data_IF_542899879727
#
_entry.id   IF_542899879727
#
_cell.length_a   1.000
_cell.length_b   1.000
_cell.length_c   1.000
_cell.angle_alpha   90.00
_cell.angle_beta   90.00
_cell.angle_gamma   90.00
#
_symmetry.space_group_name_H-M   'P 1'
#
loop_
_entity.id
_entity.type
_entity.pdbx_description
1 polymer ?
#
# COMPACT_ATOMS: atom_id res chain seq x y z
N UNK A 1 21.34 -15.20 -30.86
CA UNK A 1 21.66 -14.39 -29.36
C UNK A 1 21.00 -12.85 -29.09
N UNK A 2 20.17 -12.10 -28.49
CA UNK A 2 19.76 -11.25 -28.46
C UNK A 2 21.06 -10.34 -27.79
N UNK A 3 20.43 -8.94 -28.71
CA UNK A 3 21.51 -8.14 -28.04
C UNK A 3 20.64 -7.80 -26.59
N UNK A 4 22.11 -6.67 -25.83
CA UNK A 4 21.42 -6.53 -24.30
C UNK A 4 20.16 -5.75 -24.55
N UNK A 5 20.15 -5.02 -25.42
CA UNK A 5 18.62 -3.61 -25.87
C UNK A 5 17.83 -4.70 -26.02
N UNK A 6 17.40 -5.38 -26.80
CA UNK A 6 16.45 -6.61 -26.74
C UNK A 6 16.13 -7.51 -25.70
N UNK A 7 17.12 -8.06 -25.29
CA UNK A 7 16.64 -8.43 -23.67
C UNK A 7 16.15 -7.71 -22.85
N UNK A 8 16.66 -6.22 -22.64
CA UNK A 8 16.16 -5.72 -21.52
C UNK A 8 14.61 -5.30 -22.02
N UNK A 9 14.34 -5.10 -23.10
CA UNK A 9 12.90 -5.51 -23.83
C UNK A 9 12.06 -6.18 -23.90
N UNK A 10 12.42 -7.30 -23.70
CA UNK A 10 12.06 -8.80 -23.51
C UNK A 10 11.16 -9.15 -21.97
N UNK A 11 12.59 -9.00 -20.97
CA UNK A 11 12.06 -8.47 -19.93
C UNK A 11 11.14 -7.23 -19.44
N UNK A 12 11.16 -6.08 -19.76
CA UNK A 12 10.68 -4.80 -19.50
C UNK A 12 9.10 -5.65 -19.63
N UNK A 13 8.75 -6.17 -20.79
CA UNK A 13 7.03 -6.96 -21.59
C UNK A 13 6.64 -7.83 -20.44
N UNK A 14 7.82 -8.79 -20.29
CA UNK A 14 7.58 -10.21 -19.14
C UNK A 14 6.94 -9.37 -17.39
N UNK A 15 7.70 -8.61 -17.02
CA UNK A 15 7.17 -7.27 -16.35
C UNK A 15 5.82 -6.96 -15.86
N UNK A 16 5.95 -6.23 -17.18
CA UNK A 16 4.10 -5.55 -17.43
C UNK A 16 3.13 -6.10 -17.34
N UNK A 17 3.47 -7.50 -17.87
CA UNK A 17 2.57 -8.93 -18.06
C UNK A 17 2.12 -9.17 -16.63
N UNK A 18 3.65 -9.76 -16.02
CA UNK A 18 3.37 -10.00 -14.21
C UNK A 18 2.66 -8.95 -13.69
N UNK A 19 2.61 -7.69 -13.21
CA UNK A 19 1.71 -6.75 -12.87
C UNK A 19 0.22 -7.00 -12.83
N UNK A 20 -0.42 -7.43 -14.17
CA UNK A 20 -1.34 -7.65 -14.17
C UNK A 20 -1.69 -8.80 -13.66
N UNK A 21 -0.95 -10.39 -14.58
CA UNK A 21 -1.25 -11.33 -14.16
C UNK A 21 -0.65 -11.59 -13.05
N UNK A 22 0.19 -11.87 -11.80
CA UNK A 22 0.93 -12.07 -10.51
C UNK A 22 1.08 -13.44 -10.96
N UNK A 23 1.38 -13.80 -12.73
CA UNK A 23 2.09 -15.46 -13.05
C UNK A 23 3.59 -15.19 -12.58
N UNK A 24 4.16 -15.75 -11.43
CA UNK A 24 5.86 -16.00 -11.46
C UNK A 24 6.28 -17.07 -12.45
N UNK A 25 5.63 -18.01 -12.28
CA UNK A 25 6.40 -19.06 -13.13
C UNK A 25 6.24 -18.94 -14.55
N UNK A 26 4.95 -17.87 -14.94
CA UNK A 26 5.49 -17.05 -16.36
C UNK A 26 6.64 -16.80 -16.93
N UNK A 27 7.10 -15.53 -15.62
CA UNK A 27 8.39 -14.88 -15.44
C UNK A 27 9.06 -15.71 -15.64
N UNK A 28 9.39 -16.84 -14.64
CA UNK A 28 10.32 -17.86 -14.83
C UNK A 28 11.05 -18.60 -16.25
N UNK A 29 9.81 -18.99 -16.79
CA UNK A 29 9.80 -19.81 -18.06
C UNK A 29 10.16 -19.07 -19.32
N UNK A 30 9.96 -17.66 -19.08
CA UNK A 30 10.00 -16.64 -19.87
C UNK A 30 11.18 -16.31 -20.09
N UNK A 31 12.24 -16.06 -19.24
CA UNK A 31 13.51 -16.10 -18.46
C UNK A 31 14.31 -16.84 -18.92
N UNK A 32 14.13 -18.32 -18.90
CA UNK A 32 14.55 -19.43 -18.96
C UNK A 32 14.67 -19.85 -20.96
N UNK A 33 13.47 -19.28 -21.56
CA UNK A 33 13.50 -19.01 -23.06
C UNK A 33 14.17 -18.22 -23.75
N UNK A 34 14.83 -17.21 -22.99
CA UNK A 34 15.65 -16.01 -23.47
C UNK A 34 16.88 -16.75 -23.82
N UNK A 35 17.92 -17.14 -22.70
CA UNK A 35 18.59 -18.06 -22.75
C UNK A 35 19.87 -17.37 -22.88
N UNK A 36 19.61 -16.06 -21.80
CA UNK A 36 20.65 -15.15 -22.06
C UNK A 36 21.28 -14.76 -20.33
N UNK A 37 22.13 -15.75 -20.07
CA UNK A 37 22.56 -15.61 -19.15
C UNK A 37 23.68 -14.77 -18.87
N UNK A 38 24.27 -14.11 -19.41
CA UNK A 38 24.92 -13.06 -19.30
C UNK A 38 24.56 -11.70 -19.12
N UNK A 39 23.00 -11.90 -19.02
CA UNK A 39 22.43 -10.63 -18.94
C UNK A 39 21.25 -10.49 -17.82
N UNK A 40 21.64 -11.86 -17.04
CA UNK A 40 20.54 -12.12 -15.73
C UNK A 40 20.68 -11.05 -14.91
N UNK A 41 21.76 -10.72 -14.21
CA UNK A 41 21.84 -9.69 -13.39
C UNK A 41 20.87 -7.92 -14.31
N UNK A 42 20.94 -7.67 -15.34
CA UNK A 42 20.29 -6.53 -15.41
C UNK A 42 18.52 -6.65 -15.54
N UNK A 43 18.06 -7.76 -15.12
CA UNK A 43 16.69 -8.52 -15.10
C UNK A 43 16.42 -7.21 -13.41
N UNK A 44 17.03 -7.74 -12.42
CA UNK A 44 17.14 -7.29 -10.89
C UNK A 44 16.93 -5.24 -11.06
N UNK A 45 17.87 -4.77 -11.76
CA UNK A 45 17.81 -3.47 -12.16
C UNK A 45 16.68 -2.85 -12.61
N UNK A 46 16.31 -3.74 -13.90
CA UNK A 46 15.16 -3.53 -14.51
C UNK A 46 14.23 -3.89 -13.93
N UNK A 47 13.66 -5.07 -13.17
CA UNK A 47 12.92 -4.79 -12.23
C UNK A 47 12.38 -4.06 -10.73
N UNK A 48 13.33 -3.89 -10.37
CA UNK A 48 13.15 -2.46 -9.70
C UNK A 48 12.83 -1.35 -10.03
N UNK A 49 13.82 -0.75 -11.25
CA UNK A 49 13.39 0.61 -11.75
C UNK A 49 12.44 0.64 -12.36
N UNK A 50 11.51 0.08 -12.85
CA UNK A 50 10.22 -0.04 -13.27
C UNK A 50 9.01 0.02 -12.13
N UNK A 51 9.35 -0.39 -11.40
CA UNK A 51 8.58 -0.20 -9.94
C UNK A 51 8.25 1.20 -9.13
N UNK A 52 9.76 1.40 -9.15
CA UNK A 52 9.53 2.99 -8.43
C UNK A 52 8.45 4.17 -8.77
N UNK A 53 7.90 4.39 -10.40
CA UNK A 53 7.19 5.09 -10.37
C UNK A 53 5.71 4.42 -10.85
N UNK A 54 5.46 3.19 -10.18
CA UNK A 54 4.17 2.85 -10.00
C UNK A 54 3.44 2.54 -8.71
N UNK A 55 2.35 1.51 -8.15
CA UNK A 55 1.63 1.67 -6.71
C UNK A 55 2.64 0.45 -5.69
N UNK A 56 2.42 0.82 -4.36
CA UNK A 56 3.13 0.09 -3.67
C UNK A 56 2.82 -1.50 -4.06
N UNK A 57 1.93 -1.61 -4.39
CA UNK A 57 1.20 -3.55 -5.33
C UNK A 57 2.63 -3.64 -6.07
N UNK A 58 2.85 -2.82 -6.67
CA UNK A 58 3.79 -3.04 -8.26
C UNK A 58 5.22 -3.32 -7.29
N UNK A 59 5.42 -2.62 -6.41
CA UNK A 59 6.85 -2.99 -5.91
C UNK A 59 6.91 -4.41 -5.20
N UNK A 60 5.86 -4.60 -3.96
CA UNK A 60 5.82 -5.76 -3.34
C UNK A 60 5.91 -7.24 -4.50
N UNK A 61 5.09 -6.72 -5.59
CA UNK A 61 5.60 -7.95 -6.47
C UNK A 61 6.39 -8.51 -6.81
N UNK A 62 6.95 -7.17 -7.02
CA UNK A 62 8.91 -7.30 -7.02
C UNK A 62 9.93 -7.43 -6.21
N UNK A 63 9.29 -7.31 -4.95
CA UNK A 63 10.24 -8.16 -3.95
C UNK A 63 9.81 -9.46 -3.85
N UNK A 64 8.66 -9.79 -4.06
CA UNK A 64 8.47 -11.53 -3.72
C UNK A 64 8.71 -12.27 -5.57
N UNK A 65 8.82 -11.28 -6.51
CA UNK A 65 9.43 -11.98 -7.70
C UNK A 65 10.74 -12.33 -7.60
N UNK A 66 11.64 -11.34 -7.17
CA UNK A 66 13.17 -11.24 -6.51
C UNK A 66 13.59 -12.76 -5.69
N UNK A 67 12.76 -13.03 -5.00
CA UNK A 67 12.63 -14.31 -3.88
C UNK A 67 12.34 -15.37 -4.76
N UNK A 68 11.48 -15.83 -5.81
CA UNK A 68 11.34 -16.15 -6.61
C UNK A 68 11.79 -16.67 -8.08
N UNK A 69 12.68 -15.97 -8.18
CA UNK A 69 13.42 -15.47 -8.92
C UNK A 69 15.21 -15.91 -8.76
N UNK A 70 15.19 -16.37 -6.98
CA UNK A 70 16.58 -16.61 -6.55
C UNK A 70 16.61 -18.09 -6.05
N UNK A 71 17.71 -19.16 -5.88
CA UNK A 71 18.66 -19.39 -6.38
C UNK A 71 18.58 -19.50 -8.01
N UNK A 72 17.20 -19.76 -8.63
CA UNK A 72 17.22 -19.92 -10.21
C UNK A 72 16.02 -19.42 -10.48
N UNK A 73 15.94 -18.50 -11.43
CA UNK A 73 17.28 -18.92 -12.37
C UNK A 73 18.22 -17.89 -12.41
N UNK A 74 18.08 -17.02 -11.67
CA UNK A 74 19.22 -15.95 -11.38
C UNK A 74 20.11 -16.62 -9.61
N UNK A 75 21.11 -16.76 -10.02
CA UNK A 75 22.04 -16.79 -9.04
C UNK A 75 22.70 -15.62 -8.40
N UNK A 76 22.87 -16.01 -6.59
CA UNK A 76 23.85 -15.19 -5.73
C UNK A 76 24.69 -14.12 -6.60
N UNK A 77 25.36 -14.02 -7.46
CA UNK A 77 26.41 -13.78 -7.95
C UNK A 77 25.03 -12.43 -9.31
N UNK A 78 24.00 -12.82 -9.61
CA UNK A 78 23.74 -12.18 -10.59
C UNK A 78 22.54 -11.13 -9.60
N UNK A 79 21.85 -11.79 -8.29
CA UNK A 79 21.57 -11.15 -7.94
C UNK A 79 22.55 -9.73 -7.20
N UNK A 80 23.72 -9.68 -6.52
CA UNK A 80 24.69 -8.69 -6.17
C UNK A 80 24.55 -7.96 -7.43
N UNK A 81 25.32 -8.68 -8.42
CA UNK A 81 25.73 -7.64 -9.73
C UNK A 81 24.62 -6.50 -10.09
N UNK A 82 23.44 -7.13 -10.22
CA UNK A 82 21.99 -6.16 -10.70
C UNK A 82 21.46 -5.43 -9.15
N UNK A 83 21.60 -5.23 -8.09
CA UNK A 83 21.72 -4.49 -6.97
C UNK A 83 23.02 -3.53 -7.32
N UNK A 84 24.26 -3.72 -7.30
CA UNK A 84 25.14 -2.69 -8.02
C UNK A 84 24.91 -2.06 -9.03
N UNK A 85 24.32 -2.90 -9.87
CA UNK A 85 23.99 -1.97 -11.39
C UNK A 85 22.88 -0.60 -11.29
N UNK A 86 21.87 -1.22 -10.26
CA UNK A 86 21.04 -0.58 -9.63
C UNK A 86 21.45 0.62 -9.06
N UNK A 87 22.23 0.27 -7.80
CA UNK A 87 22.71 1.24 -7.06
C UNK A 87 23.55 2.23 -7.95
N UNK A 88 24.34 2.17 -8.76
CA UNK A 88 25.15 2.82 -10.08
C UNK A 88 24.24 3.77 -10.45
N UNK A 89 23.03 3.51 -10.82
CA UNK A 89 21.96 4.00 -11.69
C UNK A 89 20.94 5.34 -10.42
N UNK A 90 21.25 5.31 -9.13
CA UNK A 90 20.30 5.91 -8.55
C UNK A 90 20.20 7.45 -8.92
N UNK A 91 21.35 8.29 -9.26
CA UNK A 91 21.31 9.45 -9.51
C UNK A 91 19.80 9.80 -10.62
N UNK A 92 20.40 9.17 -11.10
CA UNK A 92 18.98 8.85 -12.68
C UNK A 92 18.03 8.53 -12.41
N UNK A 93 17.28 7.56 -11.55
CA UNK A 93 16.69 7.11 -10.99
C UNK A 93 15.75 8.43 -10.14
N UNK A 94 16.96 8.98 -9.16
CA UNK A 94 16.44 9.65 -8.89
C UNK A 94 15.95 11.01 -9.44
N UNK A 95 16.32 11.30 -10.48
CA UNK A 95 15.83 12.18 -11.09
C UNK A 95 14.10 12.82 -11.72
N UNK A 96 14.07 10.64 -11.86
CA UNK A 96 12.94 11.07 -12.61
C UNK A 96 11.34 10.44 -11.58
N UNK A 97 12.56 9.75 -10.19
CA UNK A 97 11.23 9.69 -9.13
C UNK A 97 12.18 9.72 -7.96
N UNK A 98 11.70 11.50 -7.39
CA UNK A 98 12.26 11.74 -5.90
C UNK A 98 12.73 10.86 -5.26
N UNK A 99 11.82 9.70 -4.56
CA UNK A 99 12.20 9.17 -3.53
C UNK A 99 12.50 7.99 -3.89
N UNK A 100 13.23 7.71 -5.29
CA UNK A 100 14.21 6.39 -5.79
C UNK A 100 14.78 6.08 -4.36
N UNK A 101 15.50 6.91 -4.13
CA UNK A 101 16.85 6.67 -3.03
C UNK A 101 15.98 5.58 -1.86
N UNK A 102 14.55 6.35 -0.90
CA UNK A 102 14.16 5.71 0.00
C UNK A 102 13.91 4.38 -0.61
N UNK A 103 13.07 4.31 -1.64
CA UNK A 103 12.70 2.68 -2.37
C UNK A 103 13.66 2.12 -2.67
N UNK A 104 14.77 2.48 -3.04
CA UNK A 104 15.66 1.63 -3.26
C UNK A 104 16.60 0.61 -1.67
N UNK A 105 16.00 1.30 -0.89
CA UNK A 105 16.60 1.49 0.51
C UNK A 105 15.68 0.34 0.99
N UNK A 106 14.70 0.29 0.89
CA UNK A 106 13.78 -0.88 1.52
C UNK A 106 13.66 -2.21 0.17
N UNK A 107 13.87 -2.01 -1.28
CA UNK A 107 14.33 -3.29 -1.50
C UNK A 107 15.61 -4.13 -0.89
N UNK A 108 16.62 -3.09 -0.45
CA UNK A 108 17.94 -3.80 -0.17
C UNK A 108 17.33 -4.65 1.16
N UNK A 109 16.97 -4.06 1.88
CA UNK A 109 16.43 -4.48 3.10
C UNK A 109 15.72 -5.61 3.29
N UNK A 110 14.42 -5.65 2.07
CA UNK A 110 13.95 -6.72 2.12
C UNK A 110 14.47 -7.71 1.44
N UNK A 111 15.60 -7.56 0.68
CA UNK A 111 16.13 -8.18 -0.35
C UNK A 111 17.16 -9.89 0.53
N UNK A 112 17.50 -8.59 1.97
CA UNK A 112 18.09 -9.21 2.76
C UNK A 112 17.20 -9.99 4.09
N UNK A 113 16.36 -9.74 3.84
CA UNK A 113 15.70 -10.60 5.04
C UNK A 113 15.07 -11.49 3.97
N UNK A 114 14.67 -11.85 2.63
CA UNK A 114 14.16 -12.46 2.03
C UNK A 114 15.18 -13.56 1.04
N UNK A 115 16.19 -13.45 1.78
CA UNK A 115 18.26 -14.07 1.51
C UNK A 115 17.89 -13.81 0.43
N UNK A 116 17.81 -13.12 -0.71
CA UNK A 116 18.20 -12.82 -2.17
C UNK A 116 19.44 -11.90 -1.77
N UNK A 117 19.94 -11.35 -0.98
CA UNK A 117 21.23 -10.95 -0.47
C UNK A 117 21.75 -11.03 0.96
N UNK A 118 23.16 -11.36 0.78
CA UNK A 118 23.64 -11.62 1.91
C UNK A 118 23.86 -10.89 2.43
N UNK A 119 23.62 -10.42 4.04
CA UNK A 119 24.05 -8.83 5.16
C UNK A 119 25.48 -8.77 4.42
N UNK A 120 26.18 -9.32 3.84
CA UNK A 120 27.77 -8.89 4.24
C UNK A 120 27.45 -8.29 2.82
N UNK A 121 26.48 -8.59 1.61
CA UNK A 121 26.85 -7.22 0.54
C UNK A 121 26.45 -5.33 0.87
N UNK A 122 25.71 -5.30 2.09
CA UNK A 122 25.69 -3.98 2.49
C UNK A 122 26.67 -3.76 3.20
N UNK A 123 27.72 -4.36 3.98
CA UNK A 123 28.92 -3.90 4.45
C UNK A 123 30.07 -3.59 3.70
N UNK A 124 29.77 -4.62 2.77
CA UNK A 124 31.01 -4.48 1.38
C UNK A 124 30.94 -3.22 0.39
N UNK A 125 29.47 -2.80 0.66
CA UNK A 125 29.19 -1.52 -0.29
C UNK A 125 29.21 -0.44 0.37
N UNK A 126 29.24 -0.27 2.14
CA UNK A 126 29.36 0.93 2.84
C UNK A 126 30.60 1.62 2.40
N UNK A 127 30.67 2.81 2.78
CA UNK A 127 32.46 3.33 1.77
C UNK A 127 32.79 2.62 0.65
N UNK A 128 32.29 1.89 -0.24
CA UNK A 128 32.89 1.93 -1.74
C UNK A 128 32.28 3.81 -2.47
N UNK A 129 31.17 4.15 -1.58
CA UNK A 129 30.41 5.52 -2.38
C UNK A 129 30.73 6.37 -1.19
N UNK A 130 31.09 7.28 -0.80
CA UNK A 130 31.18 8.26 -0.08
C UNK A 130 29.62 8.30 0.17
N UNK A 131 29.26 8.34 1.75
CA UNK A 131 27.75 8.49 1.75
C UNK A 131 26.77 8.08 1.43
N UNK A 132 26.66 6.85 0.78
CA UNK A 132 25.66 6.42 0.07
C UNK A 132 23.98 6.39 1.30
N UNK A 133 23.37 7.33 1.25
CA UNK A 133 22.55 7.23 2.50
C UNK A 133 21.38 6.48 2.24
N UNK A 134 21.22 5.54 1.21
CA UNK A 134 20.29 4.27 0.62
C UNK A 134 21.05 3.30 1.50
N UNK A 135 22.53 3.17 1.89
CA UNK A 135 22.86 1.81 2.21
C UNK A 135 22.75 2.12 3.68
N UNK A 136 22.95 3.20 4.18
CA UNK A 136 22.74 3.49 5.47
C UNK A 136 20.99 3.09 6.26
N UNK A 137 20.42 3.90 5.52
CA UNK A 137 18.93 3.70 5.43
C UNK A 137 18.69 2.30 4.99
N UNK A 138 19.21 1.41 4.80
CA UNK A 138 18.70 -0.24 4.42
C UNK A 138 19.76 -0.90 5.69
N UNK A 139 20.35 -0.43 6.24
CA UNK A 139 21.20 -1.24 7.45
C UNK A 139 20.22 -0.37 8.97
N UNK A 140 19.88 0.89 8.76
CA UNK A 140 18.78 1.57 9.86
C UNK A 140 17.50 0.47 9.81
N UNK A 141 16.77 0.20 8.88
CA UNK A 141 15.88 -0.79 8.53
C UNK A 141 15.96 -2.01 8.72
N UNK A 142 17.31 -2.76 8.66
CA UNK A 142 17.08 -4.54 9.56
C UNK A 142 17.74 -4.05 10.82
N UNK A 143 18.10 -2.59 11.80
CA UNK A 143 18.82 -2.52 12.82
C UNK A 143 17.87 -2.64 13.84
N UNK A 144 16.06 -2.30 13.05
CA UNK A 144 15.15 -1.86 14.31
C UNK A 144 14.44 -3.27 15.05
N UNK A 145 13.94 -3.45 15.93
CA UNK A 145 13.42 -4.07 16.54
C UNK A 145 12.09 -4.92 15.76
N UNK A 146 11.98 -5.98 15.70
CA UNK A 146 10.81 -6.63 15.12
C UNK A 146 10.74 -6.70 13.24
N UNK A 147 12.14 -6.20 13.02
CA UNK A 147 12.22 -5.66 11.45
C UNK A 147 11.77 -6.34 10.23
N UNK A 148 11.96 -7.88 10.74
CA UNK A 148 11.52 -9.06 9.58
C UNK A 148 10.20 -8.73 9.07
N UNK A 149 9.29 -8.91 9.98
CA UNK A 149 8.00 -8.94 10.28
C UNK A 149 7.76 -7.32 9.54
N UNK A 150 8.27 -6.29 10.03
CA UNK A 150 7.92 -5.05 9.41
C UNK A 150 8.72 -4.69 7.79
N UNK A 151 9.47 -5.39 7.71
CA UNK A 151 9.95 -5.16 5.80
C UNK A 151 9.27 -6.35 4.97
N UNK A 152 8.51 -7.24 5.59
CA UNK A 152 7.66 -8.09 5.23
C UNK A 152 6.42 -7.03 4.84
N UNK A 153 6.37 -5.80 5.19
CA UNK A 153 5.35 -4.67 5.17
C UNK A 153 5.87 -3.03 4.66
N UNK A 154 6.77 -2.83 4.18
CA UNK A 154 7.70 -2.23 3.40
C UNK A 154 7.09 -1.27 2.98
N UNK A 155 6.36 -1.98 2.15
CA UNK A 155 5.73 -1.14 1.04
C UNK A 155 3.91 -0.27 1.46
N UNK A 156 3.55 -0.49 2.55
CA UNK A 156 2.68 -0.16 3.56
C UNK A 156 1.38 -1.00 2.98
N UNK A 157 0.12 -0.62 3.49
CA UNK A 157 -1.28 -1.22 3.19
C UNK A 157 -1.56 -1.26 1.79
N UNK A 158 -1.32 -0.83 0.95
CA UNK A 158 -1.79 -0.60 -0.46
C UNK A 158 -0.74 -1.73 -1.51
N UNK A 159 -0.45 -2.76 -0.81
CA UNK A 159 0.81 -3.39 -1.39
C UNK A 159 -0.08 -4.67 -1.86
N UNK A 160 -1.05 -5.11 -1.67
CA UNK A 160 -2.17 -6.08 -2.27
C UNK A 160 -1.99 -7.06 -1.51
N UNK A 161 -2.26 -7.14 -0.18
CA UNK A 161 -2.31 -7.97 1.06
C UNK A 161 -4.00 -8.13 0.96
N UNK A 162 -4.14 -9.56 1.30
CA UNK A 162 -5.53 -9.85 1.44
C UNK A 162 -6.80 -8.98 2.10
N UNK A 163 -7.56 -9.14 1.54
CA UNK A 163 -9.00 -8.45 1.97
C UNK A 163 -9.10 -7.83 3.25
N UNK A 164 -9.12 -9.18 4.34
CA UNK A 164 -9.11 -9.30 5.85
C UNK A 164 -8.27 -8.52 6.58
N UNK A 165 -6.60 -8.50 6.00
CA UNK A 165 -5.69 -7.23 6.75
C UNK A 165 -6.08 -5.99 6.30
N UNK A 166 -6.34 -5.58 5.16
CA UNK A 166 -6.90 -4.41 4.35
C UNK A 166 -7.77 -4.15 5.37
N UNK A 167 -9.15 -4.75 5.64
CA UNK A 167 -10.05 -4.22 7.05
C UNK A 167 -9.17 -3.78 8.25
N UNK A 168 -8.48 -4.90 8.79
CA UNK A 168 -7.82 -4.63 10.36
C UNK A 168 -7.14 -3.45 9.81
N UNK A 169 -6.69 -2.76 9.03
CA UNK A 169 -5.75 -1.74 9.04
C UNK A 169 -6.53 -0.89 8.64
N UNK A 170 -8.00 -0.49 8.19
CA UNK A 170 -9.07 0.21 8.20
C UNK A 170 -9.49 0.25 9.54
N UNK A 171 -9.91 -0.52 10.28
CA UNK A 171 -10.22 0.15 11.89
C UNK A 171 -9.35 0.40 12.51
N UNK A 172 -8.02 -0.13 12.80
CA UNK A 172 -6.99 0.65 13.30
C UNK A 172 -7.10 1.57 13.16
N UNK A 173 -6.68 2.30 11.61
CA UNK A 173 -6.60 3.86 11.14
C UNK A 173 -8.08 4.56 11.86
N UNK A 174 -9.17 4.35 11.74
CA UNK A 174 -10.31 4.74 12.31
C UNK A 174 -10.51 5.35 13.39
N UNK A 175 -10.19 3.96 14.15
CA UNK A 175 -10.14 4.21 15.71
C UNK A 175 -8.93 5.07 16.02
N UNK A 176 -7.92 5.11 15.80
CA UNK A 176 -6.61 5.85 15.95
C UNK A 176 -7.53 7.26 15.63
N UNK A 177 -8.00 7.59 14.68
CA UNK A 177 -8.38 8.80 14.29
C UNK A 177 -9.88 9.64 15.46
N UNK A 178 -10.49 8.65 15.65
CA UNK A 178 -11.47 8.84 16.82
C UNK A 178 -10.87 9.00 18.46
N UNK A 179 -9.56 8.34 18.16
CA UNK A 179 -8.95 9.23 19.68
C UNK A 179 -8.15 10.51 19.50
N UNK A 180 -7.29 10.48 18.26
CA UNK A 180 -6.22 11.67 17.57
C UNK A 180 -7.12 12.61 17.36
N UNK A 181 -8.69 12.92 16.46
CA UNK A 181 -9.61 13.72 15.72
C UNK A 181 -8.43 14.53 14.95
N UNK A 182 -7.22 14.21 14.19
CA UNK A 182 -6.54 14.46 13.39
C UNK A 182 -6.84 14.12 11.99
N UNK A 183 -7.47 15.03 11.20
CA UNK A 183 -8.28 14.94 9.99
C UNK A 183 -7.09 14.64 9.02
N UNK A 184 -5.84 15.79 9.03
CA UNK A 184 -4.69 15.27 7.64
C UNK A 184 -4.23 13.89 8.28
N UNK A 185 -3.87 13.73 9.46
CA UNK A 185 -3.36 12.34 9.39
C UNK A 185 -3.80 11.17 8.68
N UNK A 186 -5.06 11.13 9.30
CA UNK A 186 -6.01 10.05 9.11
C UNK A 186 -6.04 9.99 7.42
N UNK A 187 -6.12 11.08 7.20
CA UNK A 187 -6.86 11.57 5.33
C UNK A 187 -5.39 11.09 4.69
N UNK A 188 -3.88 10.88 5.28
CA UNK A 188 -2.76 10.29 4.94
C UNK A 188 -2.61 9.05 4.56
N UNK A 189 -3.22 8.46 6.25
CA UNK A 189 -3.08 7.37 6.22
C UNK A 189 -4.27 6.16 5.09
N UNK A 190 -5.44 6.82 4.97
CA UNK A 190 -6.49 6.27 4.01
C UNK A 190 -5.77 6.15 2.64
N UNK A 191 -5.19 7.62 1.98
CA UNK A 191 -4.09 7.56 1.16
C UNK A 191 -3.10 6.33 0.74
N UNK A 192 -2.66 6.09 1.59
CA UNK A 192 -1.30 4.98 1.90
C UNK A 192 -1.81 3.73 1.58
N UNK A 193 -4.03 3.35 1.96
CA UNK A 193 -4.34 2.20 1.76
C UNK A 193 -4.71 1.87 0.03
N UNK A 194 -4.25 2.86 -0.53
CA UNK A 194 -3.92 2.53 -2.04
C UNK A 194 -5.49 2.04 -2.92
N UNK A 195 -6.36 2.37 -2.13
CA UNK A 195 -7.90 1.16 -2.81
C UNK A 195 -9.09 2.18 -2.97
N UNK A 196 -8.92 2.93 -3.87
CA UNK A 196 -10.04 3.76 -4.25
C UNK A 196 -11.44 3.04 -4.30
N UNK A 197 -11.50 1.87 -5.37
CA UNK A 197 -12.61 1.21 -5.62
C UNK A 197 -12.94 0.61 -4.28
N UNK A 198 -12.64 0.47 -3.14
CA UNK A 198 -13.14 -0.29 -1.58
C UNK A 198 -13.37 0.89 -0.52
N UNK A 199 -13.16 2.15 -0.80
CA UNK A 199 -13.52 2.93 0.09
C UNK A 199 -15.07 3.18 0.84
N UNK A 200 -16.05 2.52 0.24
CA UNK A 200 -17.28 2.20 0.49
C UNK A 200 -17.11 1.00 1.53
N UNK A 201 -15.99 0.55 1.88
CA UNK A 201 -15.78 -0.57 3.06
C UNK A 201 -15.24 0.58 4.14
N UNK A 202 -14.35 1.28 4.06
CA UNK A 202 -13.90 2.62 5.06
C UNK A 202 -14.73 2.89 5.71
N UNK A 203 -15.90 3.11 5.02
CA UNK A 203 -17.26 4.22 5.54
C UNK A 203 -18.04 3.56 6.21
N UNK A 204 -18.27 1.93 5.56
CA UNK A 204 -19.13 1.29 6.21
C UNK A 204 -18.77 1.10 8.06
N UNK A 205 -17.49 0.92 7.91
CA UNK A 205 -16.69 0.23 9.18
C UNK A 205 -16.51 1.63 10.00
N UNK A 206 -16.14 2.80 9.76
CA UNK A 206 -15.96 3.83 10.17
C UNK A 206 -17.05 4.30 11.11
N UNK A 207 -18.23 4.67 10.32
CA UNK A 207 -19.58 4.58 11.13
C UNK A 207 -19.92 3.36 11.74
N UNK A 208 -20.03 2.20 11.62
CA UNK A 208 -20.00 1.18 12.18
C UNK A 208 -19.30 1.29 13.81
N UNK A 209 -17.84 1.91 14.15
CA UNK A 209 -16.70 1.19 14.98
C UNK A 209 -17.63 3.05 15.65
N UNK A 210 -17.97 4.08 15.28
CA UNK A 210 -18.52 5.31 16.14
C UNK A 210 -20.09 4.90 16.49
N UNK A 211 -20.78 4.34 15.84
CA UNK A 211 -22.59 3.89 16.72
C UNK A 211 -22.06 2.97 17.65
N UNK A 212 -20.80 2.06 17.49
CA UNK A 212 -20.66 0.96 19.20
C UNK A 212 -19.91 1.87 19.91
N UNK A 213 -19.27 3.09 19.75
CA UNK A 213 -18.73 4.01 20.52
C UNK A 213 -19.77 4.88 21.36
N UNK A 214 -20.39 5.12 20.66
CA UNK A 214 -22.10 6.21 21.36
C UNK A 214 -22.99 5.37 21.46
N UNK A 215 -22.76 4.65 21.13
CA UNK A 215 -23.81 3.69 21.68
C UNK A 215 -23.80 2.78 23.09
N UNK A 216 -22.47 2.88 23.30
CA UNK A 216 -21.74 2.53 25.39
C UNK A 216 -22.03 3.34 26.12
N UNK A 217 -21.78 4.88 25.68
CA UNK A 217 -21.92 5.56 26.12
C UNK A 217 -23.43 6.35 26.24
N UNK A 218 -24.24 5.99 26.74
CA UNK A 218 -24.88 6.81 26.67
C UNK A 218 -25.81 7.76 27.68
N UNK A 219 -24.46 8.27 28.45
CA UNK A 219 -24.23 9.26 29.77
C UNK A 219 -23.58 10.34 29.39
N UNK A 220 -22.91 10.61 28.09
CA UNK A 220 -21.76 11.46 27.90
C UNK A 220 -22.60 12.25 26.97
N UNK A 221 -22.99 13.53 26.97
CA UNK A 221 -22.97 14.57 26.23
C UNK A 221 -22.15 15.22 26.57
N UNK A 222 -20.74 14.76 25.39
CA UNK A 222 -19.94 15.40 24.87
C UNK A 222 -19.82 16.46 23.97
N UNK A 223 -19.32 17.63 23.55
CA UNK A 223 -19.63 18.54 22.55
C UNK A 223 -19.42 17.99 20.99
N UNK A 224 -18.94 16.99 20.92
CA UNK A 224 -18.91 16.41 19.52
C UNK A 224 -18.47 14.55 20.01
N UNK A 225 -19.94 14.16 19.37
CA UNK A 225 -19.91 12.72 19.30
C UNK A 225 -19.02 11.89 18.43
N UNK A 226 -19.14 10.86 18.13
CA UNK A 226 -17.92 9.92 17.33
C UNK A 226 -18.58 9.69 16.29
N UNK A 227 -20.28 9.80 16.25
CA UNK A 227 -20.56 9.59 14.81
C UNK A 227 -20.35 11.48 14.29
N UNK A 228 -20.40 12.61 15.08
CA UNK A 228 -20.05 13.75 14.47
C UNK A 228 -18.75 13.85 14.18
N UNK A 229 -17.63 13.45 14.49
CA UNK A 229 -16.54 12.94 14.25
C UNK A 229 -15.95 11.94 12.72
N UNK A 230 -16.70 11.26 12.79
CA UNK A 230 -16.97 10.16 12.03
C UNK A 230 -17.44 10.98 10.39
N UNK A 231 -18.47 12.13 10.44
CA UNK A 231 -19.22 12.86 9.42
C UNK A 231 -18.02 13.63 9.18
N UNK A 232 -17.72 14.36 9.84
CA UNK A 232 -16.83 15.66 9.42
C UNK A 232 -15.56 14.88 8.81
N UNK A 233 -14.79 13.78 9.10
CA UNK A 233 -13.65 13.19 8.82
C UNK A 233 -14.59 12.39 7.26
N UNK A 234 -15.43 11.75 6.77
CA UNK A 234 -15.85 11.59 5.48
C UNK A 234 -16.06 12.93 5.17
N UNK A 235 -16.63 13.85 5.25
CA UNK A 235 -16.67 14.84 4.50
C UNK A 235 -15.50 15.52 4.33
N UNK A 236 -14.12 15.98 5.07
CA UNK A 236 -13.29 16.03 4.90
C UNK A 236 -12.77 15.67 3.62
N UNK A 237 -12.62 14.40 3.70
CA UNK A 237 -11.97 12.97 2.62
C UNK A 237 -12.72 13.01 1.21
N UNK A 238 -13.87 13.68 1.34
CA UNK A 238 -14.43 14.34 0.10
C UNK A 238 -14.33 15.28 -0.57
N UNK A 239 -13.85 16.11 0.30
CA UNK A 239 -13.73 17.86 0.09
C UNK A 239 -12.37 18.03 -0.84
N UNK A 240 -11.28 16.90 -0.14
CA UNK A 240 -10.24 17.33 -0.46
C UNK A 240 -9.60 15.55 -1.38
N UNK A 241 -10.72 15.50 -1.97
CA UNK A 241 -11.31 14.40 -3.50
C UNK A 241 -10.08 13.01 -2.84
N UNK A 242 -10.27 13.08 -1.78
CA UNK A 242 -9.58 11.35 -1.21
C UNK A 242 -10.68 10.28 -1.73
N UNK A 243 -11.57 10.47 -1.50
CA UNK A 243 -13.31 9.54 -1.60
C UNK A 243 -13.91 10.66 -2.24
N UNK A 244 -14.59 9.41 -3.52
CA UNK A 244 -15.42 9.72 -4.09
C UNK A 244 -16.68 9.99 -3.52
N UNK A 245 -17.86 10.91 -3.60
CA UNK A 245 -18.76 10.90 -3.00
C UNK A 245 -19.65 9.70 -3.23
N UNK A 246 -19.62 9.27 -4.82
CA UNK A 246 -20.68 7.54 -4.78
C UNK A 246 -19.63 6.50 -3.65
N UNK A 247 -18.80 6.47 -3.26
CA UNK A 247 -18.26 5.60 -2.29
C UNK A 247 -18.50 5.54 -0.88
N UNK A 248 -18.87 7.18 -1.19
CA UNK A 248 -19.11 7.51 0.51
C UNK A 248 -20.66 6.94 0.32
N UNK A 249 -21.69 7.33 -0.18
CA UNK A 249 -23.05 6.94 -0.88
C UNK A 249 -23.36 5.48 -0.79
N UNK A 250 -22.39 4.58 -1.39
CA UNK A 250 -22.67 3.01 -1.57
C UNK A 250 -21.95 2.59 0.33
N UNK A 251 -21.22 3.27 0.86
CA UNK A 251 -21.21 2.81 1.96
C UNK A 251 -21.75 2.80 3.07
N UNK A 252 -22.66 4.18 3.05
CA UNK A 252 -23.93 4.35 3.54
C UNK A 252 -25.42 3.28 3.07
N UNK A 253 -25.05 2.94 1.92
CA UNK A 253 -26.07 2.05 1.57
C UNK A 253 -25.80 0.66 2.39
N UNK A 254 -24.47 0.41 2.12
CA UNK A 254 -24.59 -1.27 2.67
C UNK A 254 -24.79 -1.14 4.34
N UNK A 255 -24.95 0.29 5.00
CA UNK A 255 -25.18 0.24 6.27
C UNK A 255 -26.24 0.01 6.24
N UNK A 256 -27.44 0.49 5.41
CA UNK A 256 -29.04 0.27 5.80
C UNK A 256 -29.07 -0.94 5.42
N UNK A 257 -28.78 -1.89 4.50
CA UNK A 257 -28.97 -3.14 4.19
C UNK A 257 -28.56 -4.33 5.45
N UNK A 258 -27.25 -3.84 6.60
CA UNK A 258 -27.23 -4.13 7.72
C UNK A 258 -27.66 -3.79 9.13
N UNK A 259 -28.20 -2.65 9.10
CA UNK A 259 -29.23 -2.28 9.83
C UNK A 259 -29.74 -2.75 11.13
N UNK A 260 -30.50 -3.78 10.85
CA UNK A 260 -30.99 -4.84 11.67
C UNK A 260 -30.28 -5.52 12.54
N UNK A 261 -29.25 -5.96 11.43
CA UNK A 261 -28.14 -6.77 12.61
C UNK A 261 -27.51 -5.71 13.16
N UNK A 262 -26.99 -4.71 12.81
CA UNK A 262 -26.65 -3.61 13.52
C UNK A 262 -27.20 -3.33 15.02
N UNK A 263 -28.90 -3.22 15.11
CA UNK A 263 -29.34 -3.14 16.32
C UNK A 263 -29.17 -3.92 16.93
N UNK A 264 -28.89 -5.60 17.08
CA UNK A 264 -28.30 -6.36 17.88
C UNK A 264 -27.50 -5.85 19.19
N UNK A 265 -26.36 -5.11 18.47
CA UNK A 265 -25.44 -5.02 19.40
C UNK A 265 -25.45 -3.37 19.85
N UNK A 266 -26.19 -2.60 18.98
CA UNK A 266 -26.38 -1.29 19.10
C UNK A 266 -27.86 -0.82 19.09
N UNK A 267 -28.68 -1.04 20.16
CA UNK A 267 -30.24 -0.55 20.14
C UNK A 267 -30.01 0.90 19.49
N UNK A 268 -29.75 1.87 19.64
CA UNK A 268 -29.26 2.97 19.02
C UNK A 268 -28.78 3.42 17.64
N UNK A 269 -28.64 2.50 16.97
CA UNK A 269 -28.14 2.54 15.17
C UNK A 269 -29.00 3.06 14.34
N UNK A 270 -29.97 3.09 14.75
CA UNK A 270 -31.11 3.95 13.63
C UNK A 270 -31.13 5.31 13.44
N UNK A 271 -31.03 5.53 14.82
CA UNK A 271 -30.89 7.25 15.22
C UNK A 271 -29.53 7.52 14.46
N UNK A 272 -28.83 6.84 15.54
CA UNK A 272 -26.89 7.24 14.99
C UNK A 272 -27.10 7.27 13.29
N UNK A 273 -27.43 6.40 12.55
CA UNK A 273 -26.91 6.45 11.26
C UNK A 273 -27.97 7.38 10.95
N UNK A 274 -28.97 7.80 11.28
CA UNK A 274 -29.61 8.90 10.42
C UNK A 274 -28.94 10.54 10.99
N UNK A 275 -28.63 10.84 12.55
CA UNK A 275 -27.62 11.50 12.63
C UNK A 275 -26.18 11.90 11.96
N UNK A 276 -25.69 10.74 11.48
CA UNK A 276 -24.89 10.66 10.58
C UNK A 276 -25.34 11.76 9.22
N UNK A 277 -25.85 10.96 8.38
CA UNK A 277 -26.69 11.66 7.23
C UNK A 277 -26.71 12.68 7.29
N UNK A 278 -27.97 13.28 8.25
CA UNK A 278 -27.86 14.59 8.31
C UNK A 278 -27.11 15.50 8.75
N UNK A 279 -25.88 15.33 9.20
CA UNK A 279 -24.33 15.71 9.34
C UNK A 279 -23.62 15.93 7.85
N UNK A 280 -23.69 15.11 7.53
CA UNK A 280 -22.69 14.33 6.05
C UNK A 280 -23.43 15.25 4.54
N UNK A 281 -25.18 15.48 4.90
CA UNK A 281 -25.38 16.58 4.10
C UNK A 281 -25.32 17.68 3.84
N UNK A 282 -25.29 18.29 5.35
CA UNK A 282 -24.48 19.52 5.43
C UNK A 282 -22.82 19.89 4.32
N UNK A 283 -22.39 18.51 5.14
CA UNK A 283 -20.92 18.49 4.16
C UNK A 283 -20.52 18.02 3.21
N UNK A 284 -21.20 17.45 2.99
CA UNK A 284 -21.46 17.12 1.22
C UNK A 284 -22.93 16.68 0.57
N UNK A 285 -23.56 18.06 0.28
CA UNK A 285 -24.45 18.07 -0.41
C UNK A 285 -25.28 16.99 -1.38
N UNK A 286 -24.56 16.59 -2.41
CA UNK A 286 -24.39 15.81 -3.46
C UNK A 286 -24.86 14.49 -3.18
N UNK A 287 -24.28 13.82 -2.06
CA UNK A 287 -24.59 12.71 -1.53
C UNK A 287 -26.06 11.75 -1.93
N UNK A 288 -27.20 12.47 -1.50
CA UNK A 288 -28.38 11.92 -1.27
C UNK A 288 -29.31 11.99 -2.32
N UNK A 289 -29.14 12.59 -3.60
CA UNK A 289 -29.70 13.07 -4.65
C UNK A 289 -30.54 11.82 -5.36
N UNK A 290 -29.53 10.65 -5.39
CA UNK A 290 -29.78 9.44 -6.56
C UNK A 290 -30.53 8.55 -6.44
N UNK A 291 -31.61 8.63 -5.79
CA UNK A 291 -32.54 7.78 -5.56
C UNK A 291 -34.07 8.05 -6.16
N UNK A 292 -34.26 9.32 -6.93
CA UNK A 292 -35.18 10.04 -8.03
C UNK A 292 -35.20 9.81 -8.92
N UNK A 293 -34.72 9.18 -9.58
CA UNK A 293 -34.63 9.14 -11.22
C UNK A 293 -34.75 7.89 -11.72
N UNK A 294 -36.53 7.14 -12.08
CA UNK A 294 -36.77 6.40 -12.85
C UNK A 294 -36.59 4.87 -12.56
#
# INVERSE_FOLDING_TARGET
MLTLSEFKLQVHQNLEEYFDSCDTDEVIRSIDELKCKEYHANIVKKAVSISLDKHPRERELISRLLTCLHPTPLTDKDMEQGFEILLDSLDDLTTDVPDAKTMVANFLARAVVDEVLPPAFLSEQNNKRPGDAVIEKSISLLSREHCTARLERVWGPGDGRPVAELKVEMDQMLQEYLLSRELDECARCVKELDTDHYMHELVKRGVKIAMEEDGRDSTTQHDKSAIDAMAALFGFLVKNAIISEHQVSKGVDRLHRVLDDLKLDVPAAPTLLKDFEEILKEEIPNVVEDEKAE
#
